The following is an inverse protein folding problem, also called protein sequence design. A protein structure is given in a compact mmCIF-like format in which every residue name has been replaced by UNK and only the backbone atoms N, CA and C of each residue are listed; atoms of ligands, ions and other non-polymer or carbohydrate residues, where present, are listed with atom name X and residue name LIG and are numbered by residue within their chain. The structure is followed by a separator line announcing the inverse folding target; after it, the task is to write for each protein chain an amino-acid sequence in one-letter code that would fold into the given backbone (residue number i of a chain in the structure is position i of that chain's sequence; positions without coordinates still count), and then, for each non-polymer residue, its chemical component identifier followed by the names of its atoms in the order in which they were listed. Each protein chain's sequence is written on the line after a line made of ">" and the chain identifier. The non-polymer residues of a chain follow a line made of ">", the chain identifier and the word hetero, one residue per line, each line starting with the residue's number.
data_IF_377621131373
#
_entry.id   IF_377621131373
#
_cell.length_a   1.000
_cell.length_b   1.000
_cell.length_c   1.000
_cell.angle_alpha   90.00
_cell.angle_beta   90.00
_cell.angle_gamma   90.00
#
_symmetry.space_group_name_H-M   'P 1'
#
loop_
_entity.id
_entity.type
_entity.pdbx_description
1 polymer ?
#
# COMPACT_ATOMS: atom_id res chain seq x y z
N UNK A 1 7.76 4.59 -24.81
CA UNK A 1 8.80 5.48 -24.39
C UNK A 1 8.95 5.82 -23.00
N UNK A 2 7.67 6.21 -22.46
CA UNK A 2 7.75 7.13 -21.11
C UNK A 2 7.64 6.24 -20.22
N UNK A 3 7.41 4.38 -20.18
CA UNK A 3 7.23 3.78 -19.14
C UNK A 3 8.94 3.21 -18.75
N UNK A 4 9.75 3.16 -20.24
CA UNK A 4 11.01 2.83 -19.88
C UNK A 4 12.08 3.88 -19.12
N UNK A 5 11.47 4.97 -19.77
CA UNK A 5 12.47 6.40 -19.03
C UNK A 5 12.34 6.32 -17.34
N UNK A 6 11.15 6.17 -17.12
CA UNK A 6 10.75 6.42 -16.00
C UNK A 6 11.22 4.93 -15.07
N UNK A 7 11.10 3.95 -15.36
CA UNK A 7 11.88 2.24 -14.99
C UNK A 7 13.40 2.73 -14.67
N UNK A 8 13.85 3.21 -15.64
CA UNK A 8 15.09 3.24 -15.94
C UNK A 8 15.88 4.75 -15.23
N UNK A 9 15.20 5.74 -14.81
CA UNK A 9 15.68 6.80 -13.97
C UNK A 9 14.81 6.34 -12.32
N UNK A 10 13.85 5.61 -12.52
CA UNK A 10 13.80 4.95 -10.67
C UNK A 10 14.87 4.05 -10.51
N UNK A 11 15.08 2.88 -11.21
CA UNK A 11 16.68 1.94 -11.20
C UNK A 11 17.58 2.36 -11.15
N UNK A 12 18.13 3.51 -11.57
CA UNK A 12 19.43 4.74 -11.36
C UNK A 12 19.43 4.18 -10.00
N UNK A 13 18.76 4.81 -9.04
CA UNK A 13 18.70 5.09 -7.59
C UNK A 13 19.14 4.10 -7.12
N UNK A 14 19.16 3.06 -7.44
CA UNK A 14 19.30 1.66 -6.64
C UNK A 14 20.53 1.26 -7.11
N UNK A 15 21.52 1.94 -8.02
CA UNK A 15 22.05 1.35 -8.73
C UNK A 15 23.62 0.85 -8.03
N UNK A 16 23.95 -0.47 -7.86
CA UNK A 16 24.90 -1.19 -7.29
C UNK A 16 26.15 -0.37 -6.73
N UNK A 17 26.78 0.45 -7.29
CA UNK A 17 27.72 1.39 -7.39
C UNK A 17 27.45 2.48 -6.42
N UNK A 18 26.48 2.82 -6.52
CA UNK A 18 26.06 4.00 -5.43
C UNK A 18 25.19 3.28 -4.12
N UNK A 19 25.10 2.02 -4.08
CA UNK A 19 24.39 1.97 -3.08
C UNK A 19 25.17 1.12 -2.22
N UNK A 20 26.05 0.29 -2.88
CA UNK A 20 27.20 -0.63 -2.84
C UNK A 20 26.03 -2.41 -2.28
N UNK A 21 25.13 -2.10 -2.47
CA UNK A 21 24.47 -3.46 -2.12
C UNK A 21 23.66 -3.68 -3.12
N UNK A 22 23.53 -4.59 -3.72
CA UNK A 22 22.61 -5.83 -4.55
C UNK A 22 21.59 -6.33 -4.08
N UNK A 23 20.46 -5.82 -5.09
CA UNK A 23 18.94 -6.93 -4.31
C UNK A 23 18.08 -6.52 -5.68
N UNK A 24 17.19 -7.84 -5.82
CA UNK A 24 16.34 -8.37 -7.15
C UNK A 24 15.03 -6.75 -6.96
N UNK A 25 15.69 -5.94 -7.77
CA UNK A 25 14.14 -4.71 -7.57
C UNK A 25 13.67 -5.38 -8.87
N UNK A 26 12.39 -5.84 -8.41
CA UNK A 26 11.14 -5.11 -9.06
C UNK A 26 10.17 -4.06 -9.55
N UNK A 27 10.06 -3.62 -10.63
CA UNK A 27 9.12 -2.65 -11.01
C UNK A 27 8.66 -2.75 -12.01
N UNK A 28 6.80 -2.53 -11.55
CA UNK A 28 5.42 -3.34 -12.13
C UNK A 28 4.38 -2.03 -11.92
N UNK A 29 3.67 -2.13 -12.85
CA UNK A 29 2.77 -0.87 -12.78
C UNK A 29 1.08 -1.60 -12.06
N UNK A 30 0.66 -0.91 -11.14
CA UNK A 30 -0.44 -1.36 -10.65
C UNK A 30 -1.75 -0.57 -11.27
N UNK A 31 -2.73 -1.03 -11.31
CA UNK A 31 -4.04 -0.57 -11.29
C UNK A 31 -4.90 -1.01 -9.45
N UNK A 32 -5.53 0.19 -9.51
CA UNK A 32 -6.83 -0.42 -8.70
C UNK A 32 -8.06 -1.26 -8.79
N UNK A 33 -8.24 -2.33 -7.97
CA UNK A 33 -9.13 -3.15 -8.34
C UNK A 33 -10.11 -2.80 -7.16
N UNK A 34 -9.94 -2.74 -6.04
CA UNK A 34 -11.06 -2.43 -5.12
C UNK A 34 -10.52 -1.40 -3.91
N UNK A 35 -11.60 -0.43 -3.44
CA UNK A 35 -11.05 0.83 -2.47
C UNK A 35 -12.21 0.72 -1.43
N UNK A 36 -11.97 1.12 -0.14
CA UNK A 36 -12.68 1.46 0.59
C UNK A 36 -11.99 3.06 1.35
N UNK A 37 -12.80 4.12 1.17
CA UNK A 37 -12.86 5.41 1.40
C UNK A 37 -13.78 5.14 2.90
N UNK A 38 -12.64 5.96 3.81
CA UNK A 38 -13.66 6.55 5.08
C UNK A 38 -13.98 7.51 4.21
N UNK A 39 -15.42 8.19 4.04
CA UNK A 39 -15.82 9.65 3.59
C UNK A 39 -15.09 10.21 4.83
N UNK A 40 -14.30 11.37 4.61
CA UNK A 40 -14.10 12.49 5.36
C UNK A 40 -15.34 12.27 6.25
N UNK A 41 -15.37 12.43 7.94
CA UNK A 41 -16.15 13.37 8.67
C UNK A 41 -15.30 14.62 8.55
N UNK A 42 -15.93 14.87 7.19
CA UNK A 42 -15.62 16.85 7.24
C UNK A 42 -17.52 17.55 7.26
N UNK A 43 -17.41 18.29 7.84
CA UNK A 43 -18.52 19.32 7.88
C UNK A 43 -18.44 20.02 6.95
N UNK A 44 -19.75 19.61 6.03
CA UNK A 44 -20.11 20.09 4.68
C UNK A 44 -19.37 21.86 4.91
N UNK A 45 -18.60 21.73 3.49
CA UNK A 45 -18.11 23.60 3.03
C UNK A 45 -16.59 23.12 2.83
N UNK A 46 -15.65 22.34 3.60
CA UNK A 46 -14.31 22.30 3.10
C UNK A 46 -14.02 21.87 2.13
N UNK A 47 -13.01 22.09 1.44
CA UNK A 47 -12.32 22.03 0.41
C UNK A 47 -11.43 21.27 0.34
N UNK A 48 -11.55 20.14 -0.56
CA UNK A 48 -10.61 19.00 -0.99
C UNK A 48 -9.23 19.12 -1.22
N UNK A 49 -8.51 19.74 -0.03
CA UNK A 49 -7.18 20.37 0.30
C UNK A 49 -6.52 19.00 0.20
N UNK A 50 -4.89 18.99 -0.66
CA UNK A 50 -3.68 18.43 -0.31
C UNK A 50 -3.98 17.84 0.58
N UNK A 51 -4.14 16.51 0.30
CA UNK A 51 -4.10 15.52 1.94
C UNK A 51 -3.23 14.89 2.54
N UNK A 52 -1.54 14.87 1.53
CA UNK A 52 -0.82 14.73 2.36
C UNK A 52 -0.17 15.43 2.94
N UNK A 53 0.16 15.25 4.47
CA UNK A 53 0.93 16.45 4.98
C UNK A 53 2.17 15.57 5.54
N UNK A 54 2.74 16.25 6.40
CA UNK A 54 3.90 15.88 7.04
C UNK A 54 3.39 14.41 7.43
N UNK A 55 2.56 14.32 8.38
CA UNK A 55 2.42 13.41 9.35
C UNK A 55 1.47 12.06 8.46
N UNK A 56 1.50 12.44 7.39
CA UNK A 56 0.92 11.39 6.09
C UNK A 56 1.40 10.36 6.17
N UNK A 57 0.98 8.89 6.54
CA UNK A 57 1.83 7.87 6.23
C UNK A 57 0.82 6.66 5.66
N UNK A 58 1.83 5.77 5.20
CA UNK A 58 1.10 4.24 4.45
C UNK A 58 1.31 3.28 4.91
N UNK A 59 0.32 2.14 5.53
CA UNK A 59 0.60 0.78 5.88
C UNK A 59 0.54 -0.01 4.20
N UNK A 60 2.06 -0.84 3.73
CA UNK A 60 1.76 -1.36 1.99
C UNK A 60 1.70 -2.30 2.62
N UNK A 61 1.56 -3.64 2.49
CA UNK A 61 0.94 -4.72 2.42
C UNK A 61 1.31 -5.65 1.16
N UNK A 62 2.05 -6.43 0.43
CA UNK A 62 2.42 -6.89 -0.49
C UNK A 62 2.43 -8.66 -0.86
N UNK A 63 1.63 -9.14 -1.60
CA UNK A 63 1.52 -10.57 -1.59
C UNK A 63 1.40 -10.65 -2.85
N UNK A 64 1.74 -11.91 -3.77
CA UNK A 64 2.00 -12.89 -4.61
C UNK A 64 1.32 -13.81 -4.55
N UNK A 65 0.26 -13.52 -5.86
CA UNK A 65 -1.09 -14.69 -5.91
C UNK A 65 -0.46 -15.28 -7.14
N UNK A 66 -0.57 -16.83 -7.08
CA UNK A 66 -0.29 -17.52 -8.09
C UNK A 66 -1.33 -17.73 -9.39
N UNK A 67 -1.17 -17.63 -10.44
CA UNK A 67 -2.24 -17.64 -11.57
C UNK A 67 -3.76 -18.53 -11.46
N UNK A 68 -4.89 -17.94 -11.87
CA UNK A 68 -5.97 -18.74 -11.48
C UNK A 68 -6.68 -18.73 -10.15
N UNK A 69 -6.01 -18.31 -8.67
CA UNK A 69 -6.32 -18.05 -7.49
C UNK A 69 -6.86 -16.55 -7.47
N UNK A 70 -6.19 -15.66 -8.29
CA UNK A 70 -6.25 -13.86 -8.34
C UNK A 70 -7.98 -13.80 -8.27
N UNK A 71 -8.16 -13.82 -9.34
CA UNK A 71 -9.91 -13.57 -9.72
C UNK A 71 -11.17 -13.67 -8.09
N UNK A 72 -10.88 -15.44 -8.47
CA UNK A 72 -11.76 -16.33 -7.58
C UNK A 72 -12.05 -16.18 -6.24
N UNK A 73 -11.04 -16.18 -5.18
CA UNK A 73 -10.81 -16.45 -4.33
C UNK A 73 -10.21 -15.16 -3.38
N UNK A 74 -9.47 -14.67 -4.17
CA UNK A 74 -8.42 -13.37 -3.30
C UNK A 74 -9.33 -12.10 -3.93
N UNK A 75 -9.42 -11.69 -4.71
CA UNK A 75 -10.11 -10.26 -5.35
C UNK A 75 -11.82 -10.51 -4.38
N UNK A 76 -12.60 -11.64 -4.83
CA UNK A 76 -13.96 -11.22 -4.60
C UNK A 76 -14.10 -11.54 -2.35
N UNK A 77 -12.65 -11.84 -1.97
CA UNK A 77 -12.70 -12.02 -0.60
C UNK A 77 -11.05 -11.30 -0.41
N UNK A 78 -11.34 -10.38 -0.48
CA UNK A 78 -10.34 -9.28 -0.72
C UNK A 78 -9.38 -8.87 0.87
N UNK A 79 -10.88 -8.47 1.60
CA UNK A 79 -10.91 -7.81 2.51
C UNK A 79 -10.40 -8.83 3.58
N UNK A 80 -10.56 -9.94 3.73
CA UNK A 80 -10.07 -11.10 4.35
C UNK A 80 -8.78 -11.63 4.42
N UNK A 81 -8.44 -12.01 3.24
CA UNK A 81 -6.95 -12.58 2.69
C UNK A 81 -5.81 -11.66 2.60
N UNK A 82 -5.82 -10.05 2.43
CA UNK A 82 -5.56 -8.79 3.00
C UNK A 82 -4.98 -8.55 3.99
N UNK A 83 -5.95 -8.87 5.07
CA UNK A 83 -6.06 -8.81 6.38
C UNK A 83 -6.53 -6.81 6.49
N UNK A 84 -7.10 -6.48 5.10
CA UNK A 84 -7.67 -4.93 5.52
C UNK A 84 -9.20 -5.34 6.20
N UNK A 85 -10.02 -5.60 6.68
CA UNK A 85 -11.09 -6.07 7.47
C UNK A 85 -10.27 -5.58 8.96
N UNK A 86 -9.25 -6.56 9.15
CA UNK A 86 -8.33 -5.71 10.42
C UNK A 86 -7.86 -4.29 10.74
N UNK A 87 -7.38 -3.98 9.76
CA UNK A 87 -7.01 -2.84 9.57
C UNK A 87 -7.97 -1.47 9.76
N UNK A 88 -9.47 -1.90 8.83
CA UNK A 88 -10.14 -1.25 9.10
C UNK A 88 -10.89 -1.12 10.69
N UNK A 89 -10.86 -2.60 11.35
CA UNK A 89 -11.83 -2.48 12.88
C UNK A 89 -10.56 -2.41 13.72
N UNK A 90 -9.34 -2.49 13.83
CA UNK A 90 -8.68 -2.28 15.24
C UNK A 90 -7.64 -1.21 14.64
N UNK A 91 -7.16 -0.91 13.71
CA UNK A 91 -6.22 0.52 13.18
C UNK A 91 -7.17 2.07 14.74
N UNK A 92 -6.19 2.28 15.58
CA UNK A 92 -6.44 3.14 16.14
C UNK A 92 -6.81 4.58 15.37
N UNK A 93 -7.97 4.93 15.96
CA UNK A 93 -8.27 6.06 15.42
C UNK A 93 -7.75 7.65 14.96
N UNK A 94 -6.21 7.61 16.15
CA UNK A 94 -5.74 8.31 16.09
C UNK A 94 -4.70 8.52 14.92
N UNK A 95 -4.42 7.46 14.04
CA UNK A 95 -3.77 6.90 12.79
C UNK A 95 -4.76 7.94 11.61
N UNK A 96 -5.85 8.35 11.78
CA UNK A 96 -6.25 9.07 10.50
C UNK A 96 -6.97 7.94 9.36
N UNK A 97 -6.65 6.84 9.82
CA UNK A 97 -7.52 6.30 8.29
C UNK A 97 -8.53 6.60 7.51
N UNK A 98 -7.63 6.92 6.25
CA UNK A 98 -8.66 7.65 5.28
C UNK A 98 -8.94 6.82 3.98
N UNK A 99 -8.01 5.77 3.75
CA UNK A 99 -8.41 5.33 2.48
C UNK A 99 -7.79 3.78 2.79
N UNK A 100 -8.05 2.48 2.23
CA UNK A 100 -7.41 1.22 2.38
C UNK A 100 -7.93 0.77 0.47
N UNK A 101 -7.14 0.67 -0.28
CA UNK A 101 -7.18 0.43 -1.59
C UNK A 101 -6.19 -0.66 -1.63
N UNK A 102 -6.68 -1.38 -2.56
CA UNK A 102 -6.05 -2.94 -3.43
C UNK A 102 -5.69 -2.59 -4.72
N UNK A 103 -4.42 -3.12 -5.08
CA UNK A 103 -3.69 -2.86 -6.50
C UNK A 103 -3.76 -3.85 -6.91
N UNK A 104 -3.83 -4.50 -8.31
CA UNK A 104 -3.16 -5.50 -9.28
C UNK A 104 -2.06 -5.14 -10.14
N UNK A 105 -0.91 -5.97 -10.18
CA UNK A 105 0.06 -5.13 -11.13
C UNK A 105 -0.99 -5.77 -12.26
N UNK A 106 -0.14 -4.65 -13.64
CA UNK A 106 -0.53 -5.24 -14.72
C UNK A 106 0.13 -6.26 -15.33
N UNK A 107 1.41 -6.55 -15.12
CA UNK A 107 1.84 -7.78 -15.68
C UNK A 107 1.15 -8.70 -16.58
N UNK A 108 1.72 -8.33 -17.73
CA UNK A 108 0.75 -9.42 -18.41
C UNK A 108 1.38 -11.17 -18.24
N UNK A 109 2.59 -11.63 -17.54
CA UNK A 109 3.10 -12.83 -17.51
C UNK A 109 3.48 -13.23 -16.08
N UNK A 110 3.12 -14.42 -15.90
CA UNK A 110 4.07 -14.57 -14.34
C UNK A 110 2.66 -14.55 -13.18
N UNK A 111 3.29 -14.95 -12.23
CA UNK A 111 2.38 -14.22 -11.13
C UNK A 111 2.28 -13.03 -10.56
N UNK A 112 0.71 -12.58 -10.45
CA UNK A 112 0.41 -11.99 -9.93
C UNK A 112 0.51 -11.19 -8.64
N UNK A 113 1.36 -9.75 -8.83
CA UNK A 113 1.60 -9.20 -7.37
C UNK A 113 0.13 -8.42 -7.29
N UNK A 114 -0.14 -8.08 -6.20
CA UNK A 114 -0.85 -7.08 -5.33
C UNK A 114 -0.81 -6.01 -4.58
N UNK A 115 -0.72 -4.82 -4.26
CA UNK A 115 -0.35 -4.63 -3.32
C UNK A 115 -1.47 -3.69 -2.28
N UNK A 116 -1.37 -3.96 -1.13
CA UNK A 116 -2.98 -3.40 -0.23
C UNK A 116 -1.96 -1.69 0.43
N UNK A 117 -2.62 -0.92 0.24
CA UNK A 117 -2.30 0.23 0.62
C UNK A 117 -3.17 0.75 1.31
N UNK A 118 -2.81 1.11 2.69
CA UNK A 118 -3.88 1.92 3.93
C UNK A 118 -3.11 3.22 4.38
N UNK A 119 -4.02 4.68 3.80
CA UNK A 119 -3.38 5.36 3.60
C UNK A 119 -4.14 6.57 5.17
N UNK A 120 -3.16 6.78 6.06
CA UNK A 120 -3.56 7.11 7.18
C UNK A 120 -2.44 8.81 7.51
N UNK A 121 -3.66 9.93 7.93
CA UNK A 121 -3.57 10.66 7.56
C UNK A 121 -2.27 11.56 8.74
N UNK A 122 -1.90 10.73 10.10
CA UNK A 122 -1.21 10.94 11.65
C UNK A 122 -0.09 10.20 11.94
N UNK A 123 -0.81 8.83 10.97
CA UNK A 123 0.52 7.91 11.19
C UNK A 123 1.74 8.05 12.00
N UNK A 124 2.44 9.10 11.08
CA UNK A 124 4.01 9.27 11.06
C UNK A 124 4.36 10.17 12.51
N UNK A 125 3.31 10.79 12.97
CA UNK A 125 3.40 11.27 14.16
C UNK A 125 3.26 10.28 15.07
N UNK A 126 2.97 8.95 15.38
CA UNK A 126 3.14 8.03 16.25
C UNK A 126 2.82 6.80 15.17
N UNK A 127 3.89 6.11 14.92
CA UNK A 127 4.01 4.71 14.14
C UNK A 127 3.70 3.86 15.41
N UNK A 128 3.67 3.69 16.82
CA UNK A 128 3.48 2.94 17.56
C UNK A 128 1.61 2.69 17.16
N UNK A 129 0.68 3.25 17.40
CA UNK A 129 -0.44 2.74 16.71
C UNK A 129 -0.72 1.29 16.12
N UNK A 130 -0.05 1.50 15.57
CA UNK A 130 0.35 0.02 14.60
C UNK A 130 0.96 -0.93 15.14
N UNK A 131 1.37 -1.03 15.98
CA UNK A 131 1.83 -2.01 17.05
C UNK A 131 1.76 -3.37 17.44
N UNK A 132 -0.21 -3.23 17.83
CA UNK A 132 -1.17 -4.40 17.97
C UNK A 132 -1.52 -4.74 16.39
N UNK A 133 -1.35 -4.15 15.00
CA UNK A 133 -2.06 -4.74 14.25
C UNK A 133 -0.76 -5.44 13.25
N UNK A 134 0.28 -5.04 13.18
CA UNK A 134 1.37 -5.40 12.60
C UNK A 134 1.80 -6.85 12.70
N UNK A 135 1.76 -6.85 14.07
CA UNK A 135 1.81 -9.00 14.69
C UNK A 135 0.80 -9.17 14.30
N UNK A 136 -0.26 -9.27 14.58
CA UNK A 136 -1.62 -9.45 14.31
C UNK A 136 -1.89 -9.93 12.64
N UNK A 137 -1.41 -9.23 11.85
CA UNK A 137 -1.26 -9.54 10.58
C UNK A 137 -0.45 -10.21 9.96
N UNK A 138 0.93 -10.21 10.61
CA UNK A 138 2.14 -11.39 10.36
C UNK A 138 1.74 -12.77 10.76
N UNK A 139 0.96 -12.61 11.66
CA UNK A 139 0.50 -13.60 12.41
C UNK A 139 -0.85 -15.02 11.38
N UNK A 140 -1.52 -14.30 10.72
CA UNK A 140 -2.09 -14.11 9.88
C UNK A 140 -1.64 -14.23 8.40
N UNK A 141 -0.24 -14.40 8.25
CA UNK A 141 0.38 -14.40 6.92
C UNK A 141 -0.82 -13.56 5.99
N UNK A 142 -0.62 -11.98 6.24
CA UNK A 142 -1.81 -11.43 5.20
C UNK A 142 -0.57 -10.73 4.34
N UNK A 143 0.25 -10.98 4.17
CA UNK A 143 1.03 -10.64 3.46
C UNK A 143 2.60 -9.74 4.09
N UNK A 144 3.45 -9.41 2.99
CA UNK A 144 4.86 -8.65 3.79
C UNK A 144 4.21 -7.05 3.84
N UNK A 145 3.79 -6.79 5.11
CA UNK A 145 3.54 -4.98 5.56
C UNK A 145 4.71 -4.48 6.14
N UNK A 146 4.52 -3.42 5.39
CA UNK A 146 5.91 -2.03 5.96
C UNK A 146 4.79 -0.41 5.97
N UNK A 147 5.74 0.13 6.73
CA UNK A 147 5.01 1.62 7.36
C UNK A 147 6.28 2.44 6.31
N UNK A 148 5.71 2.99 5.38
CA UNK A 148 6.27 4.50 4.35
C UNK A 148 5.84 5.35 4.42
N UNK A 149 6.60 6.57 4.50
CA UNK A 149 6.27 7.89 4.25
C UNK A 149 6.52 8.09 2.64
N UNK A 150 5.25 9.21 2.11
CA UNK A 150 5.44 9.72 0.80
C UNK A 150 6.92 10.48 0.57
N UNK A 151 7.58 10.54 -0.53
CA UNK A 151 8.77 11.14 -0.69
C UNK A 151 8.42 12.40 -1.43
N UNK A 152 7.57 11.96 -2.75
CA UNK A 152 7.08 13.44 -3.69
C UNK A 152 5.66 12.99 -3.84
N UNK A 153 5.06 13.99 -4.11
CA UNK A 153 3.86 13.87 -4.70
C UNK A 153 3.91 14.62 -6.36
N UNK A 154 3.11 13.92 -6.94
CA UNK A 154 3.02 14.42 -8.13
C UNK A 154 1.57 15.07 -8.48
#
# INVERSE_FOLDING_TARGET
>A
MFYNNLRTASLTKFDPRATRYTAAHTLDLYTEVASICRPPIHEIGMPLTKTHTSSTGYMISVYKVFEGDDREKFERNWLYWTGARMIYRYLPAAAGLRRISLHKSLSPKGDKMYILMCECANLLNDVTVCALILPALRARLTGYTGIFRPLQTF
#
